data_IF_303836523090
#
_entry.id   IF_303836523090
#
_cell.length_a   1.000
_cell.length_b   1.000
_cell.length_c   1.000
_cell.angle_alpha   90.00
_cell.angle_beta   90.00
_cell.angle_gamma   90.00
#
_symmetry.space_group_name_H-M   'P 1'
#
loop_
_entity.id
_entity.type
_entity.pdbx_description
1 polymer ?
#
# COMPACT_ATOMS: atom_id res chain seq x y z
N UNK A 1 -31.68 -26.66 -36.18
CA UNK A 1 -30.81 -25.70 -36.41
C UNK A 1 -31.29 -25.07 -34.70
N UNK A 2 -32.16 -24.77 -34.32
CA UNK A 2 -32.46 -24.43 -32.63
C UNK A 2 -31.29 -24.87 -32.12
N UNK A 3 -31.05 -25.88 -31.64
CA UNK A 3 -30.30 -26.80 -31.06
C UNK A 3 -29.02 -26.35 -30.92
N UNK A 4 -28.54 -26.79 -32.09
CA UNK A 4 -26.96 -26.39 -32.43
C UNK A 4 -26.46 -25.13 -31.61
N UNK A 5 -27.70 -24.01 -32.11
CA UNK A 5 -27.45 -22.93 -31.66
C UNK A 5 -26.99 -22.42 -30.09
N UNK A 6 -27.92 -23.60 -29.59
CA UNK A 6 -28.20 -23.46 -27.96
C UNK A 6 -26.66 -24.31 -27.11
N UNK A 7 -26.30 -25.67 -27.88
CA UNK A 7 -25.23 -25.21 -27.51
C UNK A 7 -24.32 -24.83 -27.77
N UNK A 8 -24.18 -24.08 -28.55
CA UNK A 8 -22.98 -23.43 -28.80
C UNK A 8 -22.77 -21.99 -28.00
N UNK A 9 -24.19 -21.31 -27.92
CA UNK A 9 -24.14 -20.30 -26.99
C UNK A 9 -23.92 -20.91 -24.70
N UNK A 10 -24.01 -22.26 -24.88
CA UNK A 10 -23.91 -22.35 -23.74
C UNK A 10 -21.97 -22.54 -24.01
N UNK A 11 -21.99 -23.37 -24.27
CA UNK A 11 -20.18 -23.47 -24.71
C UNK A 11 -19.54 -22.48 -24.40
N UNK A 12 -20.18 -21.02 -25.32
CA UNK A 12 -19.38 -19.42 -25.21
C UNK A 12 -19.61 -18.91 -23.63
N UNK A 13 -20.60 -19.39 -23.25
CA UNK A 13 -21.26 -18.57 -21.86
C UNK A 13 -20.07 -19.50 -20.58
N UNK A 14 -20.26 -20.43 -20.85
CA UNK A 14 -19.20 -21.48 -20.13
C UNK A 14 -17.24 -21.06 -20.11
N UNK A 15 -17.40 -21.04 -21.77
CA UNK A 15 -15.51 -20.18 -22.19
C UNK A 15 -15.14 -18.89 -21.06
N UNK A 16 -16.15 -17.74 -21.45
CA UNK A 16 -16.71 -16.49 -20.52
C UNK A 16 -16.14 -16.83 -19.24
N UNK A 17 -17.05 -17.26 -18.80
CA UNK A 17 -16.74 -17.38 -17.05
C UNK A 17 -15.46 -17.91 -16.75
N UNK A 18 -15.22 -19.24 -17.51
CA UNK A 18 -13.87 -19.89 -17.15
C UNK A 18 -12.79 -18.97 -17.51
N UNK A 19 -12.81 -17.84 -18.51
CA UNK A 19 -11.82 -16.81 -18.95
C UNK A 19 -12.09 -15.71 -17.73
N UNK A 20 -12.94 -15.25 -17.02
CA UNK A 20 -13.79 -14.30 -16.17
C UNK A 20 -13.00 -15.15 -14.62
N UNK A 21 -13.05 -16.24 -14.13
CA UNK A 21 -12.59 -16.86 -13.22
C UNK A 21 -10.97 -16.59 -13.11
N UNK A 22 -10.29 -17.04 -14.53
CA UNK A 22 -8.90 -16.98 -14.47
C UNK A 22 -7.98 -15.69 -14.59
N UNK A 23 -9.19 -14.81 -15.07
CA UNK A 23 -8.83 -13.17 -14.62
C UNK A 23 -8.47 -12.73 -12.93
N UNK A 24 -9.15 -12.94 -12.64
CA UNK A 24 -9.72 -13.12 -11.19
C UNK A 24 -8.36 -13.70 -10.33
N UNK A 25 -8.46 -14.98 -10.57
CA UNK A 25 -7.21 -15.68 -9.77
C UNK A 25 -6.10 -15.16 -9.78
N UNK A 26 -5.16 -15.09 -11.22
CA UNK A 26 -4.15 -13.91 -10.99
C UNK A 26 -4.32 -13.00 -10.75
N UNK A 27 -5.49 -12.04 -10.49
CA UNK A 27 -5.32 -10.86 -9.58
C UNK A 27 -5.39 -10.94 -8.12
N UNK A 28 -5.98 -11.76 -7.69
CA UNK A 28 -5.83 -12.11 -6.40
C UNK A 28 -4.01 -12.84 -5.96
N UNK A 29 -3.99 -13.64 -6.71
CA UNK A 29 -2.41 -14.30 -6.84
C UNK A 29 -1.38 -12.98 -6.65
N UNK A 30 -1.35 -11.87 -7.76
CA UNK A 30 -0.89 -10.55 -7.42
C UNK A 30 -1.03 -10.03 -6.84
N UNK A 31 -2.22 -9.79 -6.09
CA UNK A 31 -2.21 -8.74 -4.53
C UNK A 31 -1.70 -9.65 -3.74
N UNK A 32 -1.77 -11.32 -3.30
CA UNK A 32 -1.48 -11.87 -2.29
C UNK A 32 0.15 -11.94 -2.35
N UNK A 33 0.82 -11.64 -3.50
CA UNK A 33 2.29 -11.18 -3.64
C UNK A 33 2.62 -10.13 -3.42
N UNK A 34 1.89 -9.15 -3.43
CA UNK A 34 2.13 -7.74 -3.63
C UNK A 34 2.50 -7.85 -1.85
N UNK A 35 1.14 -7.83 -1.35
CA UNK A 35 1.03 -7.80 0.31
C UNK A 35 2.09 -8.76 0.89
N UNK A 36 2.42 -10.05 0.69
CA UNK A 36 3.32 -10.76 1.38
C UNK A 36 4.66 -9.86 1.18
N UNK A 37 5.19 -9.65 -0.15
CA UNK A 37 6.44 -8.75 -0.39
C UNK A 37 6.56 -7.68 0.47
N UNK A 38 5.40 -6.55 0.71
CA UNK A 38 5.60 -5.48 1.60
C UNK A 38 5.76 -6.53 3.25
N UNK A 39 5.07 -7.23 3.57
CA UNK A 39 5.01 -7.69 4.74
C UNK A 39 6.51 -8.63 5.35
N UNK A 40 7.20 -9.14 4.69
CA UNK A 40 8.10 -9.74 4.93
C UNK A 40 9.18 -8.79 4.52
N UNK A 41 8.91 -7.02 4.50
CA UNK A 41 9.82 -6.46 4.20
C UNK A 41 10.16 -5.50 5.59
N UNK A 42 11.00 -4.65 5.58
CA UNK A 42 11.55 -4.29 7.17
C UNK A 42 10.09 -3.16 7.22
N UNK A 43 9.79 -2.71 8.62
CA UNK A 43 8.67 -1.91 9.44
C UNK A 43 9.57 -1.51 10.47
N UNK A 44 9.41 0.29 10.61
CA UNK A 44 10.27 0.77 11.85
C UNK A 44 9.33 1.39 12.94
N UNK A 45 8.79 1.01 14.00
CA UNK A 45 7.93 2.16 14.56
C UNK A 45 7.98 3.25 14.45
N UNK A 46 6.73 3.36 14.54
CA UNK A 46 6.67 5.26 15.01
C UNK A 46 7.63 6.13 15.53
N UNK A 47 7.89 5.75 16.68
CA UNK A 47 8.69 6.73 18.12
C UNK A 47 10.02 6.40 17.19
N UNK A 48 10.61 5.03 17.16
CA UNK A 48 11.65 4.99 16.51
C UNK A 48 11.86 5.69 15.34
N UNK A 49 11.30 5.92 14.45
CA UNK A 49 11.16 6.76 12.94
C UNK A 49 11.51 7.98 13.39
N UNK A 50 10.76 8.49 14.35
CA UNK A 50 10.74 9.88 15.05
C UNK A 50 12.11 10.25 15.76
N UNK A 51 12.45 8.98 16.86
CA UNK A 51 13.80 9.40 17.68
C UNK A 51 15.07 9.14 16.23
N UNK A 52 14.97 8.36 15.29
CA UNK A 52 16.34 8.26 14.25
C UNK A 52 15.99 9.52 12.98
N UNK A 53 14.76 10.63 13.25
CA UNK A 53 14.80 11.59 12.01
C UNK A 53 16.17 12.04 11.71
N UNK A 54 16.73 12.95 12.18
CA UNK A 54 17.77 13.83 11.96
C UNK A 54 18.51 12.68 11.35
N UNK A 55 19.61 11.53 11.98
CA UNK A 55 20.02 10.74 11.97
C UNK A 55 20.24 9.66 10.45
N UNK A 56 18.88 9.50 10.42
CA UNK A 56 18.80 8.50 9.51
C UNK A 56 17.48 8.84 8.26
N UNK A 57 16.39 9.55 8.33
CA UNK A 57 15.29 9.79 7.40
C UNK A 57 15.19 11.06 7.01
N UNK A 58 15.70 11.73 7.45
CA UNK A 58 15.74 13.25 7.09
C UNK A 58 16.56 13.82 5.80
N UNK A 59 17.36 12.68 4.84
CA UNK A 59 18.48 12.60 4.57
C UNK A 59 17.80 12.25 3.13
N UNK A 60 18.25 11.88 1.72
CA UNK A 60 17.86 12.02 0.79
C UNK A 60 17.79 10.70 0.64
N UNK A 61 17.78 9.41 0.51
CA UNK A 61 17.94 8.15 0.82
C UNK A 61 16.60 7.72 1.43
N UNK A 62 16.12 8.33 1.99
CA UNK A 62 14.97 7.63 2.80
C UNK A 62 13.35 8.90 1.99
N UNK A 63 14.24 10.03 1.76
CA UNK A 63 13.18 10.89 1.22
C UNK A 63 12.91 10.81 -0.32
N UNK A 64 13.31 10.12 -0.72
CA UNK A 64 12.83 10.05 -2.47
C UNK A 64 11.58 9.54 -2.48
N UNK A 65 10.94 9.34 -3.65
CA UNK A 65 9.52 9.23 -3.92
C UNK A 65 9.33 7.92 -3.88
N UNK A 66 8.27 7.61 -3.63
CA UNK A 66 7.47 5.77 -3.83
C UNK A 66 6.31 6.06 -2.58
N UNK A 67 6.23 4.74 -2.06
CA UNK A 67 4.44 4.73 -1.23
C UNK A 67 5.07 4.50 -0.44
N UNK A 68 4.11 4.67 1.15
CA UNK A 68 4.39 4.60 2.30
C UNK A 68 3.31 3.15 3.14
N UNK A 69 3.57 2.26 3.86
CA UNK A 69 2.17 1.66 4.34
C UNK A 69 2.54 1.77 6.07
N UNK A 70 1.48 2.29 6.63
CA UNK A 70 1.36 2.51 8.12
C UNK A 70 0.94 1.71 8.90
N UNK A 71 0.86 0.88 9.33
CA UNK A 71 0.15 -0.55 10.11
C UNK A 71 0.02 0.06 11.50
N UNK A 72 -1.31 0.40 12.11
CA UNK A 72 -1.86 0.43 13.35
C UNK A 72 -1.89 -0.85 14.15
N UNK A 73 -1.64 -0.84 15.59
CA UNK A 73 -2.57 -1.81 16.60
C UNK A 73 -2.60 -1.24 17.58
N UNK A 74 -3.84 -1.58 18.31
CA UNK A 74 -4.55 -1.60 19.37
C UNK A 74 -3.95 -1.99 20.67
N UNK A 75 -2.93 -2.50 20.41
CA UNK A 75 -1.95 -3.10 21.67
C UNK A 75 -0.86 -3.24 21.95
N UNK A 76 0.00 -3.78 22.85
CA UNK A 76 1.67 -3.91 22.77
C UNK A 76 1.76 -5.01 22.37
N UNK A 77 2.34 -5.11 21.27
CA UNK A 77 2.39 -6.63 20.42
C UNK A 77 3.61 -7.20 21.10
N UNK A 78 3.40 -8.16 21.82
CA UNK A 78 4.33 -9.31 22.50
C UNK A 78 5.27 -9.76 20.90
N UNK A 79 4.68 -10.30 19.96
CA UNK A 79 5.77 -10.55 18.86
C UNK A 79 5.08 -9.98 17.86
N UNK A 80 5.86 -9.00 16.85
CA UNK A 80 5.12 -8.64 15.75
C UNK A 80 4.69 -9.47 14.21
N UNK A 81 3.29 -9.41 14.70
CA UNK A 81 2.66 -10.17 13.84
C UNK A 81 2.12 -8.94 12.65
N UNK A 82 2.87 -8.97 11.88
CA UNK A 82 2.70 -8.14 10.55
C UNK A 82 1.55 -8.16 9.90
N UNK A 83 0.54 -9.36 9.80
CA UNK A 83 -0.73 -9.76 9.41
C UNK A 83 -2.16 -9.27 10.34
N UNK A 84 -1.83 -9.28 11.89
CA UNK A 84 -2.62 -8.53 12.16
C UNK A 84 -3.12 -7.38 13.07
N UNK A 85 -2.69 -6.39 11.92
CA UNK A 85 -3.40 -4.91 12.28
C UNK A 85 -4.38 -4.73 12.63
N UNK A 86 -4.75 -3.70 12.59
CA UNK A 86 -6.53 -3.23 13.03
C UNK A 86 -6.90 -2.42 12.00
N UNK A 87 -5.73 -1.97 12.01
CA UNK A 87 -6.22 -0.45 10.80
C UNK A 87 -4.93 -0.13 9.92
N UNK A 88 -5.10 0.52 8.70
CA UNK A 88 -4.10 0.80 7.75
C UNK A 88 -4.47 2.09 7.72
N UNK A 89 -3.23 2.75 6.78
CA UNK A 89 -3.15 3.72 5.87
C UNK A 89 -1.75 3.63 4.83
N UNK A 90 -2.45 3.78 3.83
CA UNK A 90 -0.70 3.66 2.68
C UNK A 90 -1.63 5.05 1.54
N UNK A 91 -0.35 5.54 1.23
CA UNK A 91 0.33 6.70 0.40
C UNK A 91 1.17 6.40 -0.60
N UNK A 92 1.46 7.54 -0.85
CA UNK A 92 2.57 7.83 -2.04
C UNK A 92 3.18 9.62 -1.64
N UNK A 93 4.45 9.75 -1.93
CA UNK A 93 5.28 10.75 -1.93
C UNK A 93 6.17 11.21 -2.54
N UNK A 94 6.54 11.69 -3.29
CA UNK A 94 7.84 12.65 -3.41
C UNK A 94 9.27 12.37 -2.56
N UNK A 95 8.41 12.59 -1.55
CA UNK A 95 9.40 12.82 -0.12
C UNK A 95 8.72 11.80 0.73
N UNK A 96 9.23 10.37 0.75
CA UNK A 96 8.46 9.54 1.80
C UNK A 96 8.49 9.55 3.01
N UNK A 97 9.95 9.96 3.72
CA UNK A 97 9.92 10.10 5.04
C UNK A 97 9.29 11.29 5.58
N UNK A 98 9.56 12.34 4.78
CA UNK A 98 9.68 13.42 5.46
C UNK A 98 7.18 13.48 5.40
N UNK A 99 6.49 12.80 4.49
CA UNK A 99 5.10 12.79 4.41
C UNK A 99 4.98 12.18 5.68
N UNK A 100 5.37 10.41 6.02
CA UNK A 100 4.98 10.20 6.83
C UNK A 100 5.08 10.80 8.06
N UNK A 101 6.25 11.95 8.48
CA UNK A 101 6.76 12.78 9.27
C UNK A 101 5.35 13.37 9.75
N UNK A 102 4.94 14.13 8.41
CA UNK A 102 3.72 15.04 8.52
C UNK A 102 2.31 14.68 9.28
N UNK A 103 2.32 13.11 9.02
CA UNK A 103 1.21 12.22 9.54
C UNK A 103 1.14 11.70 11.09
N UNK A 104 2.30 12.09 11.45
CA UNK A 104 2.59 11.94 12.86
C UNK A 104 2.61 13.04 13.51
N UNK A 105 2.99 14.00 13.05
CA UNK A 105 2.47 15.46 13.37
C UNK A 105 1.07 16.08 13.21
N UNK A 106 0.11 15.70 12.79
CA UNK A 106 -1.04 16.30 12.58
C UNK A 106 -1.22 16.89 10.99
N UNK A 107 -0.35 17.18 10.37
CA UNK A 107 -0.27 17.88 8.63
C UNK A 107 -0.71 16.42 7.59
N UNK A 108 -1.58 15.31 8.20
CA UNK A 108 -1.44 14.78 7.56
C UNK A 108 -3.01 14.24 7.75
N UNK A 109 -2.95 12.43 7.16
CA UNK A 109 -4.35 11.80 7.68
C UNK A 109 -4.59 12.00 9.18
N UNK A 110 -5.28 12.55 9.76
CA UNK A 110 -6.02 12.92 11.15
C UNK A 110 -6.54 11.30 11.88
N UNK A 111 -6.79 10.71 11.30
CA UNK A 111 -6.94 9.31 12.21
C UNK A 111 -5.27 8.64 12.24
N UNK A 112 -4.32 8.81 11.29
CA UNK A 112 -3.05 8.18 12.18
C UNK A 112 -2.47 9.03 13.19
N UNK A 113 -2.61 10.24 12.69
CA UNK A 113 -2.35 11.04 13.57
C UNK A 113 -3.28 10.98 15.21
N UNK A 114 -4.49 10.68 15.40
CA UNK A 114 -5.32 10.71 16.23
C UNK A 114 -4.72 9.19 17.15
N UNK A 115 -4.62 8.43 16.28
CA UNK A 115 -3.99 7.19 16.64
C UNK A 115 -2.84 7.17 17.51
N UNK A 116 -1.89 7.57 16.34
CA UNK A 116 -0.68 8.03 17.29
C UNK A 116 -0.27 8.32 18.50
N UNK A 117 -1.67 9.57 18.70
CA UNK A 117 -1.42 10.05 19.88
C UNK A 117 -2.12 10.01 21.36
N UNK A 118 -3.06 8.74 20.89
CA UNK A 118 -3.44 7.53 22.32
C UNK A 118 -2.78 6.49 22.25
N UNK A 119 -1.70 6.44 21.84
CA UNK A 119 -0.74 5.21 21.83
C UNK A 119 -0.79 4.24 21.27
N UNK A 120 -1.57 4.23 20.21
CA UNK A 120 -1.49 3.13 19.60
C UNK A 120 -0.28 2.86 19.24
N UNK A 121 0.28 1.44 18.98
CA UNK A 121 1.17 0.80 18.04
C UNK A 121 1.45 1.21 16.64
N UNK A 122 2.41 2.10 15.94
CA UNK A 122 2.40 2.16 14.69
C UNK A 122 3.55 1.86 13.96
N UNK A 123 3.13 1.53 13.31
CA UNK A 123 4.58 0.78 12.60
C UNK A 123 4.94 1.04 10.93
N UNK A 124 5.84 1.79 10.34
CA UNK A 124 5.81 2.00 9.11
C UNK A 124 6.58 1.46 8.17
N UNK A 125 6.41 1.05 7.26
CA UNK A 125 6.94 0.57 5.83
C UNK A 125 7.62 1.40 4.83
N UNK A 126 8.77 1.87 3.87
CA UNK A 126 8.62 2.68 3.38
C UNK A 126 9.52 2.14 2.05
N UNK A 127 8.29 1.84 0.57
CA UNK A 127 8.55 1.33 -0.20
C UNK A 127 9.23 2.17 -1.22
N UNK A 128 10.40 2.32 -1.84
CA UNK A 128 11.06 3.32 -3.03
C UNK A 128 10.89 3.20 -4.41
N UNK A 129 9.90 4.01 -5.25
CA UNK A 129 9.36 3.59 -6.78
C UNK A 129 9.95 5.24 -7.19
N UNK A 130 9.90 4.63 -8.74
CA UNK A 130 9.94 6.09 -9.43
C UNK A 130 8.76 6.75 -9.31
N UNK A 131 8.91 8.44 -9.94
CA UNK A 131 7.49 8.98 -9.59
C UNK A 131 6.68 8.46 -10.55
N UNK A 132 7.14 7.57 -11.66
CA UNK A 132 5.59 7.61 -12.70
C UNK A 132 5.16 6.36 -12.57
N UNK A 133 6.01 5.40 -11.52
CA UNK A 133 5.19 4.00 -10.78
C UNK A 133 4.14 4.11 -9.87
N UNK A 134 4.21 5.63 -8.98
CA UNK A 134 4.17 5.52 -7.77
C UNK A 134 2.40 5.20 -7.65
N UNK A 135 2.02 5.80 -8.67
CA UNK A 135 -0.16 5.62 -9.10
C UNK A 135 -0.10 4.76 -9.08
N UNK A 136 0.60 3.51 -9.36
CA UNK A 136 0.59 2.09 -10.45
C UNK A 136 0.52 1.35 -8.72
N UNK A 137 1.36 2.15 -7.95
CA UNK A 137 1.98 0.97 -6.93
C UNK A 137 0.97 1.33 -5.60
N UNK A 138 0.40 2.35 -5.58
CA UNK A 138 0.14 2.84 -4.58
C UNK A 138 -1.79 2.13 -4.94
N UNK A 139 -2.55 2.26 -5.79
CA UNK A 139 -3.43 1.48 -6.33
C UNK A 139 -3.07 0.25 -5.81
N UNK A 140 -2.34 -0.97 -6.52
CA UNK A 140 -1.74 -2.27 -6.25
C UNK A 140 -1.81 -2.32 -4.73
N UNK A 141 -1.33 -1.70 -3.70
CA UNK A 141 -1.03 -2.09 -2.36
C UNK A 141 -2.20 -1.51 -1.54
N UNK A 142 -3.34 -0.16 -1.99
CA UNK A 142 -4.79 0.08 -1.76
C UNK A 142 -5.33 -1.42 -1.93
N UNK A 143 -5.64 -1.87 -3.06
CA UNK A 143 -6.03 -3.40 -2.88
C UNK A 143 -5.80 -4.06 -2.31
N UNK A 144 -4.83 -4.75 -2.34
CA UNK A 144 -4.25 -5.64 -1.83
C UNK A 144 -4.16 -5.86 -0.61
N UNK A 145 -4.04 -4.57 0.72
CA UNK A 145 -4.42 -4.56 1.95
C UNK A 145 -5.81 -4.40 1.93
N UNK A 146 -6.90 -4.17 0.93
CA UNK A 146 -7.99 -3.79 1.27
C UNK A 146 -8.39 -2.22 2.26
N UNK A 147 -7.31 -1.69 1.91
CA UNK A 147 -7.13 -0.38 2.79
C UNK A 147 -8.59 0.69 2.55
N UNK A 148 -8.90 0.82 1.85
CA UNK A 148 -10.41 1.41 1.32
C UNK A 148 -11.58 0.86 2.41
N UNK A 149 -11.24 -0.23 3.33
CA UNK A 149 -12.12 -0.53 4.54
C UNK A 149 -11.42 0.10 5.84
N UNK A 150 -10.68 0.57 5.59
CA UNK A 150 -9.63 1.34 6.68
C UNK A 150 -9.38 3.06 6.20
N UNK A 151 -8.43 3.74 6.66
CA UNK A 151 -8.11 5.15 6.85
C UNK A 151 -8.07 5.37 5.55
N UNK A 152 -7.85 4.50 4.26
CA UNK A 152 -7.97 5.30 2.80
C UNK A 152 -9.60 5.48 2.35
N UNK A 153 -9.73 6.49 2.32
CA UNK A 153 -11.34 6.93 1.49
C UNK A 153 -10.69 6.31 -0.02
N UNK A 154 -10.52 6.91 -0.46
CA UNK A 154 -9.70 6.64 -2.53
C UNK A 154 -9.17 5.65 -2.47
N UNK A 155 -9.81 4.86 -3.65
CA UNK A 155 -8.44 3.87 -4.44
C UNK A 155 -7.38 3.99 -4.58
N UNK A 156 -6.74 5.66 -4.28
CA UNK A 156 -5.24 6.32 -4.65
C UNK A 156 -5.66 6.66 -6.13
N UNK A 157 -4.07 6.48 -6.65
CA UNK A 157 -4.80 8.05 -7.91
C UNK A 157 -4.40 9.49 -7.94
N UNK A 158 -3.18 9.41 -6.69
CA UNK A 158 -2.37 11.17 -6.96
C UNK A 158 -2.44 11.69 -8.12
N UNK A 159 -1.32 12.62 -8.17
CA UNK A 159 -0.96 13.17 -9.42
C UNK A 159 -0.47 12.49 -10.54
N UNK A 160 -0.81 12.42 -11.57
CA UNK A 160 0.18 11.81 -12.40
C UNK A 160 1.93 12.38 -12.73
N UNK A 161 2.91 11.76 -12.53
CA UNK A 161 3.79 12.19 -12.65
C UNK A 161 5.29 11.20 -13.54
N UNK A 162 5.31 12.58 -14.45
CA UNK A 162 6.84 12.26 -15.36
C UNK A 162 7.82 11.77 -14.19
N UNK A 163 8.74 11.07 -14.82
CA UNK A 163 10.12 10.99 -14.34
C UNK A 163 10.73 12.12 -14.79
N UNK A 164 11.55 12.62 -14.06
CA UNK A 164 12.70 13.86 -14.14
C UNK A 164 13.95 13.13 -14.78
N UNK A 165 14.92 13.49 -15.57
CA UNK A 165 15.75 12.74 -15.97
C UNK A 165 17.30 12.83 -14.97
N UNK A 166 17.48 11.41 -14.68
CA UNK A 166 18.74 11.33 -13.56
C UNK A 166 17.80 10.70 -12.38
N UNK A 167 16.57 9.77 -12.49
CA UNK A 167 15.70 8.92 -11.25
C UNK A 167 16.36 7.87 -11.29
N UNK A 168 17.72 6.98 -11.31
CA UNK A 168 17.81 5.83 -10.71
C UNK A 168 17.58 5.03 -9.36
N UNK A 169 16.31 4.04 -8.91
CA UNK A 169 16.44 3.49 -7.86
C UNK A 169 17.74 2.25 -8.17
N UNK A 170 18.48 2.20 -7.34
CA UNK A 170 19.22 1.26 -6.96
C UNK A 170 18.58 0.17 -6.11
#
# INVERSE_FOLDING_TARGET
MKESSTKLFVIALIGTICFCLFIFIKQLIKEYKSRNSILNGYFVSADMFLKKWNERYKNETWNKSGCYVILIYSHAIKEFHKEKYEAIYIGQSLHLANRVKQHLQGNGNKNVYHDYQNGKQIYIHLERCMPSYMNRMEKDLIRSFKATRSYNIQKGGGKHRRNKDNFKYK
#
